data_IF_433593471537
#
_entry.id   IF_433593471537
#
_cell.length_a   1.000
_cell.length_b   1.000
_cell.length_c   1.000
_cell.angle_alpha   90.00
_cell.angle_beta   90.00
_cell.angle_gamma   90.00
#
_symmetry.space_group_name_H-M   'P 1'
#
loop_
_entity.id
_entity.type
_entity.pdbx_description
1 polymer ?
#
# COMPACT_ATOMS: atom_id res chain seq x y z
N UNK A 1 0.89 -11.60 7.62
CA UNK A 1 1.81 -10.57 7.19
C UNK A 1 2.44 -9.84 8.53
N UNK A 2 3.50 -9.72 8.49
CA UNK A 2 4.09 -8.54 9.91
C UNK A 2 3.51 -7.60 9.42
N UNK A 3 2.86 -6.94 9.03
CA UNK A 3 2.03 -6.13 8.94
C UNK A 3 1.48 -5.37 10.48
N UNK A 4 1.67 -3.80 10.61
CA UNK A 4 1.64 -3.60 12.11
C UNK A 4 -0.10 -3.06 12.15
N UNK A 5 -0.55 -4.06 13.32
CA UNK A 5 -1.78 -4.34 13.36
C UNK A 5 -2.25 -3.37 14.49
N UNK A 6 -3.91 -2.67 14.11
CA UNK A 6 -4.51 -2.70 13.75
C UNK A 6 -4.23 -2.20 12.07
N UNK A 7 -5.42 -3.10 11.15
CA UNK A 7 -4.87 -2.60 9.92
C UNK A 7 -6.27 -2.53 8.97
N UNK A 8 -6.37 -1.58 8.16
CA UNK A 8 -7.27 -1.02 7.30
C UNK A 8 -7.28 -0.96 5.59
N UNK A 9 -7.72 -1.66 5.39
CA UNK A 9 -7.67 -1.65 3.55
C UNK A 9 -8.86 -0.38 3.18
N UNK A 10 -8.11 0.55 2.29
CA UNK A 10 -9.23 1.40 1.48
C UNK A 10 -8.88 1.32 -0.08
N UNK A 11 -10.53 0.50 -0.20
CA UNK A 11 -10.74 -0.09 -1.67
C UNK A 11 -11.50 0.85 -2.36
N UNK A 12 -10.66 1.71 -3.49
CA UNK A 12 -11.05 2.03 -4.66
C UNK A 12 -12.43 1.47 -5.54
N UNK A 13 -13.78 2.11 -5.20
CA UNK A 13 -14.74 2.20 -6.83
C UNK A 13 -15.29 2.87 -7.15
N UNK A 14 -13.82 3.73 -7.73
CA UNK A 14 -14.73 4.73 -8.78
C UNK A 14 -15.05 4.17 -10.16
N UNK A 15 -15.18 5.11 -11.25
CA UNK A 15 -15.40 4.81 -12.21
C UNK A 15 -14.07 4.91 -12.88
N UNK A 16 -12.96 5.19 -12.63
CA UNK A 16 -11.73 5.36 -13.47
C UNK A 16 -11.04 3.73 -13.17
N UNK A 17 -11.63 2.90 -12.28
CA UNK A 17 -11.07 1.81 -11.73
C UNK A 17 -11.45 0.67 -12.70
N UNK A 18 -12.61 1.06 -13.54
CA UNK A 18 -13.56 0.16 -14.29
C UNK A 18 -13.22 -1.27 -14.44
N UNK A 19 -11.71 -1.21 -15.47
CA UNK A 19 -10.83 -2.34 -15.66
C UNK A 19 -10.15 -3.30 -14.63
N UNK A 20 -9.68 -2.27 -13.66
CA UNK A 20 -8.65 -2.77 -12.34
C UNK A 20 -9.48 -2.95 -11.44
N UNK A 21 -11.18 -2.55 -11.52
CA UNK A 21 -11.79 -3.02 -10.24
C UNK A 21 -12.20 -4.55 -9.50
N UNK A 22 -12.07 -5.70 -10.20
CA UNK A 22 -12.29 -6.56 -10.10
C UNK A 22 -10.96 -7.34 -9.46
N UNK A 23 -9.63 -6.83 -10.05
CA UNK A 23 -8.10 -7.48 -9.50
C UNK A 23 -8.36 -6.31 -8.37
N UNK A 24 -8.29 -5.36 -7.83
CA UNK A 24 -8.31 -4.33 -6.63
C UNK A 24 -9.31 -5.10 -5.59
N UNK A 25 -10.78 -5.21 -5.97
CA UNK A 25 -11.24 -5.66 -4.94
C UNK A 25 -10.80 -7.25 -4.69
N UNK A 26 -10.14 -7.91 -5.44
CA UNK A 26 -9.62 -9.24 -5.15
C UNK A 26 -8.28 -8.66 -4.19
N UNK A 27 -7.28 -7.90 -4.49
CA UNK A 27 -6.74 -7.74 -3.92
C UNK A 27 -6.96 -7.10 -2.18
N UNK A 28 -7.55 -6.76 -2.17
CA UNK A 28 -8.07 -5.64 -1.43
C UNK A 28 -8.41 -6.70 -0.03
N UNK A 29 -8.96 -7.69 -0.69
CA UNK A 29 -10.35 -9.02 0.31
C UNK A 29 -9.55 -10.40 0.42
N UNK A 30 -8.35 -10.54 -0.20
CA UNK A 30 -7.54 -10.87 -0.02
C UNK A 30 -6.54 -10.23 1.12
N UNK A 31 -6.02 -9.07 0.82
CA UNK A 31 -4.91 -8.77 2.21
C UNK A 31 -6.20 -8.29 3.62
N UNK A 32 -7.67 -8.17 3.23
CA UNK A 32 -7.85 -8.09 4.36
C UNK A 32 -8.27 -9.15 5.30
N UNK A 33 -8.31 -10.92 4.51
CA UNK A 33 -8.35 -11.80 4.98
C UNK A 33 -6.99 -11.85 5.75
N UNK A 34 -5.93 -11.91 5.20
CA UNK A 34 -4.45 -12.20 5.42
C UNK A 34 -4.16 -11.38 6.71
N UNK A 35 -4.70 -10.35 6.85
CA UNK A 35 -4.44 -9.29 7.92
C UNK A 35 -5.00 -9.17 9.17
N UNK A 36 -6.82 -9.55 8.69
CA UNK A 36 -7.55 -9.43 9.86
C UNK A 36 -7.89 -7.81 9.84
N UNK A 37 -7.77 -7.39 8.31
CA UNK A 37 -7.90 -6.44 8.26
C UNK A 37 -9.38 -5.54 8.32
N UNK A 38 -9.50 -4.37 9.16
CA UNK A 38 -10.99 -3.59 8.10
C UNK A 38 -10.85 -3.69 7.00
N UNK A 39 -11.83 -3.79 6.05
CA UNK A 39 -12.15 -3.64 4.62
C UNK A 39 -12.80 -2.15 4.77
N UNK A 40 -12.98 -1.39 3.54
CA UNK A 40 -13.70 0.22 3.37
C UNK A 40 -13.55 -0.04 2.01
N UNK A 41 -14.65 0.14 1.35
CA UNK A 41 -15.14 0.85 -0.37
C UNK A 41 -14.96 2.53 -0.13
N UNK A 42 -14.51 2.99 -0.86
CA UNK A 42 -14.31 4.61 -1.25
C UNK A 42 -15.01 4.92 -2.33
N UNK A 43 -15.48 5.77 -2.47
CA UNK A 43 -15.80 6.40 -3.87
C UNK A 43 -16.32 8.11 -3.72
N UNK A 44 -16.99 8.81 -3.91
CA UNK A 44 -18.10 10.09 -2.94
C UNK A 44 -18.59 9.48 -1.63
N UNK A 45 -18.49 8.50 -1.34
CA UNK A 45 -19.22 8.12 0.12
C UNK A 45 -18.02 7.26 0.60
N UNK A 46 -18.03 6.43 2.00
CA UNK A 46 -17.42 5.89 2.43
C UNK A 46 -18.74 4.73 2.39
N UNK A 47 -18.39 3.37 1.81
CA UNK A 47 -18.97 2.00 1.98
C UNK A 47 -18.57 1.05 3.00
N UNK A 48 -19.25 -0.10 3.64
CA UNK A 48 -19.31 -1.45 3.80
C UNK A 48 -19.03 -2.17 2.84
N UNK A 49 -17.95 -3.23 2.75
CA UNK A 49 -18.01 -3.88 2.30
C UNK A 49 -19.83 -4.90 2.63
N UNK A 50 -19.95 -5.54 1.43
CA UNK A 50 -21.60 -6.39 1.25
C UNK A 50 -21.34 -7.21 3.04
N UNK A 51 -20.23 -8.41 2.58
CA UNK A 51 -19.60 -9.30 3.54
C UNK A 51 -18.21 -8.94 3.85
N UNK A 52 -17.25 -9.70 4.81
CA UNK A 52 -16.16 -9.49 5.47
C UNK A 52 -15.54 -10.75 4.35
N UNK A 53 -15.00 -10.85 3.56
CA UNK A 53 -14.49 -12.02 2.85
C UNK A 53 -13.51 -12.91 3.71
N UNK A 54 -13.86 -14.20 3.86
CA UNK A 54 -13.39 -15.25 4.40
C UNK A 54 -12.75 -16.64 3.93
N UNK A 55 -13.36 -16.70 2.69
CA UNK A 55 -13.11 -17.83 1.38
C UNK A 55 -12.38 -16.53 0.22
N UNK A 56 -12.05 -17.74 -0.55
CA UNK A 56 -11.44 -17.17 -1.90
C UNK A 56 -13.01 -16.87 -2.77
N UNK A 57 -13.75 -18.11 -2.48
CA UNK A 57 -15.16 -17.80 -2.93
C UNK A 57 -15.97 -16.31 -2.43
N UNK A 58 -15.56 -16.15 -1.71
CA UNK A 58 -16.26 -14.64 -0.73
C UNK A 58 -15.73 -13.40 -0.94
N UNK A 59 -14.14 -13.46 -1.75
CA UNK A 59 -13.32 -12.71 -2.21
C UNK A 59 -13.76 -12.38 -3.93
N UNK A 60 -14.00 -14.11 -4.96
CA UNK A 60 -14.67 -13.28 -5.84
C UNK A 60 -16.21 -13.12 -6.17
N UNK A 61 -16.65 -13.33 -4.81
CA UNK A 61 -18.16 -13.04 -4.87
C UNK A 61 -18.30 -11.39 -5.14
N UNK A 62 -17.32 -10.68 -4.05
CA UNK A 62 -17.19 -9.52 -3.92
C UNK A 62 -17.06 -9.00 -4.65
N UNK A 63 -16.14 -9.43 -5.40
CA UNK A 63 -15.61 -8.70 -6.67
C UNK A 63 -16.30 -8.67 -8.17
N UNK A 64 -17.54 -9.51 -8.20
CA UNK A 64 -18.46 -9.57 -8.94
C UNK A 64 -19.78 -8.30 -8.07
N UNK A 65 -19.82 -8.56 -7.13
CA UNK A 65 -20.94 -7.65 -6.64
C UNK A 65 -20.31 -6.11 -6.29
N UNK A 66 -19.67 -5.73 -6.17
CA UNK A 66 -18.79 -4.68 -6.59
C UNK A 66 -19.08 -3.67 -7.80
N UNK A 67 -19.74 -2.79 -7.68
CA UNK A 67 -19.45 -1.48 -8.60
C UNK A 67 -19.05 -0.37 -8.51
N UNK A 68 -18.46 0.10 -9.40
CA UNK A 68 -18.22 1.26 -9.58
C UNK A 68 -19.00 2.75 -9.36
N UNK A 69 -18.82 3.33 -8.74
CA UNK A 69 -19.65 4.80 -8.75
C UNK A 69 -18.61 6.14 -8.45
N UNK A 70 -19.83 6.92 -9.11
CA UNK A 70 -18.99 8.59 -9.07
C UNK A 70 -17.70 9.04 -9.37
N UNK A 71 -17.28 9.03 -7.90
CA UNK A 71 -16.11 9.73 -8.13
C UNK A 71 -15.18 9.07 -7.07
N UNK A 72 -13.87 9.69 -7.22
CA UNK A 72 -12.68 9.00 -6.49
C UNK A 72 -12.40 9.86 -5.52
N UNK A 73 -12.78 9.82 -3.89
CA UNK A 73 -12.50 10.56 -2.69
C UNK A 73 -11.99 9.35 -1.67
N UNK A 74 -10.89 8.99 -2.08
CA UNK A 74 -9.55 8.35 -0.65
C UNK A 74 -10.35 9.18 0.90
N UNK A 75 -10.00 10.07 0.63
CA UNK A 75 -10.21 10.93 2.04
C UNK A 75 -11.66 9.91 2.86
N UNK A 76 -13.04 10.09 2.29
CA UNK A 76 -13.87 9.84 2.92
C UNK A 76 -13.92 8.34 3.38
N UNK A 77 -12.74 7.34 2.63
CA UNK A 77 -12.43 6.41 3.88
C UNK A 77 -12.07 6.60 4.77
N UNK A 78 -10.52 7.42 4.25
CA UNK A 78 -10.32 7.73 6.30
C UNK A 78 -10.81 8.59 7.01
N UNK A 79 -11.99 9.51 6.77
CA UNK A 79 -12.50 10.21 7.61
C UNK A 79 -13.07 9.58 9.01
N UNK A 80 -14.00 8.80 8.85
CA UNK A 80 -14.22 7.68 10.05
C UNK A 80 -13.46 7.45 11.12
N UNK A 81 -12.17 6.99 11.02
CA UNK A 81 -11.06 6.55 11.44
C UNK A 81 -10.29 7.66 12.36
N UNK A 82 -9.94 8.76 11.53
CA UNK A 82 -9.69 10.34 11.87
C UNK A 82 -11.06 10.92 12.76
N UNK A 83 -11.97 10.86 13.06
CA UNK A 83 -13.26 10.56 13.32
C UNK A 83 -13.57 10.83 14.89
N UNK A 84 -13.45 9.36 14.63
CA UNK A 84 -13.21 8.65 15.82
C UNK A 84 -11.89 8.22 16.92
N UNK A 85 -11.25 9.11 16.20
CA UNK A 85 -9.77 8.46 16.94
C UNK A 85 -9.12 7.41 16.94
N UNK A 86 -9.85 6.16 15.87
CA UNK A 86 -9.47 4.50 16.41
C UNK A 86 -8.27 4.48 15.43
N UNK A 87 -7.56 4.05 16.40
CA UNK A 87 -6.05 3.55 16.25
C UNK A 87 -5.89 2.64 15.33
N UNK A 88 -5.59 3.09 13.89
CA UNK A 88 -5.40 2.33 13.06
C UNK A 88 -3.29 2.13 12.63
N UNK A 89 -2.84 1.38 12.59
CA UNK A 89 -1.30 1.46 12.41
C UNK A 89 -0.89 1.42 10.96
N UNK A 90 -1.49 0.94 10.40
CA UNK A 90 -0.75 0.46 8.85
C UNK A 90 -2.41 0.54 7.89
N UNK A 91 -2.60 1.66 7.14
CA UNK A 91 -3.33 2.09 5.91
C UNK A 91 -2.97 1.28 4.49
N UNK A 92 -3.51 0.60 3.73
CA UNK A 92 -3.32 -0.04 2.78
C UNK A 92 -4.67 0.60 1.65
N UNK A 93 -4.03 1.21 0.88
CA UNK A 93 -5.11 1.90 0.09
C UNK A 93 -4.88 1.40 -1.01
N UNK A 94 -5.93 1.09 -2.35
CA UNK A 94 -6.17 0.33 -2.85
C UNK A 94 -6.94 1.31 -4.38
N UNK A 95 -6.29 2.02 -5.42
CA UNK A 95 -6.29 3.20 -5.90
C UNK A 95 -5.97 3.36 -7.31
N UNK A 96 -6.24 4.28 -8.07
CA UNK A 96 -5.47 4.68 -9.52
C UNK A 96 -4.55 6.11 -9.31
N UNK A 97 -5.27 6.61 -7.96
CA UNK A 97 -4.40 7.76 -7.15
C UNK A 97 -5.47 8.93 -7.81
N UNK A 98 -6.10 9.21 -8.79
CA UNK A 98 -6.40 10.05 -9.39
C UNK A 98 -7.86 10.89 -8.63
N UNK A 99 -6.83 11.03 -7.21
CA UNK A 99 -8.13 12.27 -6.25
C UNK A 99 -8.59 13.23 -6.72
N UNK A 100 -9.99 13.13 -6.79
CA UNK A 100 -10.76 14.52 -7.54
C UNK A 100 -12.34 14.93 -6.53
N UNK A 101 -12.07 14.24 -5.42
CA UNK A 101 -13.45 14.80 -4.59
C UNK A 101 -12.50 14.82 -2.93
N UNK A 102 -12.95 15.71 -2.28
CA UNK A 102 -12.51 15.95 -0.76
C UNK A 102 -13.99 15.17 0.21
N UNK A 103 -13.30 14.80 1.19
CA UNK A 103 -13.90 14.63 2.33
C UNK A 103 -14.57 15.98 3.41
N UNK A 104 -16.10 15.75 3.35
CA UNK A 104 -16.69 16.43 4.64
C UNK A 104 -16.36 15.92 6.04
N UNK A 105 -15.75 16.66 6.93
CA UNK A 105 -15.70 16.22 8.20
C UNK A 105 -17.34 16.40 8.83
N UNK A 106 -17.33 15.86 10.09
CA UNK A 106 -18.31 16.24 11.42
C UNK A 106 -18.62 17.82 11.53
N UNK A 107 -17.54 18.41 11.40
CA UNK A 107 -17.22 20.20 11.84
C UNK A 107 -17.11 20.84 10.61
N UNK A 108 -17.60 20.42 9.48
CA UNK A 108 -17.44 21.29 8.31
C UNK A 108 -16.55 21.29 7.67
N UNK A 109 -15.12 21.21 7.68
CA UNK A 109 -13.95 21.30 7.00
C UNK A 109 -13.78 20.28 5.95
N UNK A 110 -13.75 20.74 4.67
CA UNK A 110 -13.43 19.86 3.54
C UNK A 110 -12.08 19.54 3.52
N UNK A 111 -11.31 17.96 3.50
CA UNK A 111 -9.86 17.51 3.20
C UNK A 111 -10.22 16.98 2.33
N UNK A 112 -8.79 17.08 1.27
CA UNK A 112 -8.39 16.08 0.67
C UNK A 112 -7.31 15.11 1.14
N UNK A 113 -7.01 13.34 0.42
CA UNK A 113 -6.49 12.56 1.64
C UNK A 113 -5.44 12.85 1.80
N UNK A 114 -4.21 13.74 1.50
CA UNK A 114 -3.14 14.01 2.12
C UNK A 114 -2.97 14.73 3.73
N UNK A 115 -3.45 16.08 3.48
CA UNK A 115 -3.33 16.48 4.41
C UNK A 115 -4.75 15.98 5.70
N UNK A 116 -5.71 14.87 5.25
CA UNK A 116 -6.56 14.24 6.34
C UNK A 116 -5.79 13.63 7.08
N UNK A 117 -4.78 12.47 6.33
CA UNK A 117 -3.84 11.83 6.81
C UNK A 117 -2.81 12.17 7.41
N UNK A 118 -1.88 13.30 7.27
CA UNK A 118 -1.05 13.88 8.00
C UNK A 118 -1.76 14.45 9.40
N UNK A 119 -2.95 15.05 9.44
CA UNK A 119 -3.52 15.42 10.53
C UNK A 119 -4.18 13.89 11.33
N UNK A 120 -4.25 12.54 10.47
CA UNK A 120 -4.16 11.38 11.41
C UNK A 120 -2.92 11.08 12.04
N UNK A 121 -1.84 11.17 11.75
CA UNK A 121 -0.68 11.15 11.99
C UNK A 121 -0.02 11.59 12.71
N UNK A 122 -0.48 12.79 13.26
CA UNK A 122 -0.22 14.10 13.92
C UNK A 122 -0.98 13.75 15.48
N UNK A 123 -2.62 13.71 14.94
CA UNK A 123 -3.45 13.78 16.54
C UNK A 123 -3.91 12.39 16.84
N UNK A 124 -3.89 11.09 16.02
CA UNK A 124 -3.92 9.84 16.15
C UNK A 124 -2.80 9.29 16.26
N UNK A 125 -2.35 9.02 15.55
CA UNK A 125 -1.03 7.68 15.87
C UNK A 125 -0.25 8.19 14.47
N UNK A 126 1.00 7.41 14.63
CA UNK A 126 2.04 7.94 13.25
C UNK A 126 2.14 6.57 11.98
N UNK A 127 0.48 6.57 11.76
CA UNK A 127 0.07 5.56 11.27
C UNK A 127 1.43 5.08 9.23
N UNK A 128 1.29 3.73 9.39
CA UNK A 128 2.08 3.51 8.05
C UNK A 128 1.21 3.82 6.81
N UNK A 129 1.46 3.89 5.65
CA UNK A 129 0.56 4.04 4.68
C UNK A 129 1.32 2.88 3.22
N UNK A 130 0.26 1.80 2.71
CA UNK A 130 1.21 1.11 1.57
C UNK A 130 0.21 1.34 0.78
N UNK A 131 0.34 1.80 -0.62
CA UNK A 131 -0.02 2.32 -2.12
C UNK A 131 -0.33 1.03 -2.65
N UNK A 132 -1.42 0.76 -3.16
CA UNK A 132 -1.14 -0.68 -4.45
C UNK A 132 -2.11 0.27 -5.62
N UNK A 133 -1.09 0.99 -6.26
CA UNK A 133 -1.29 2.27 -7.15
C UNK A 133 -1.82 1.23 -8.59
N UNK A 134 -3.04 1.21 -9.12
CA UNK A 134 -3.13 1.30 -10.49
C UNK A 134 -2.98 2.18 -11.72
N UNK A 135 -1.91 2.12 -12.18
CA UNK A 135 -1.36 3.44 -13.01
C UNK A 135 -1.12 3.36 -14.53
N UNK A 136 -1.95 4.30 -15.48
CA UNK A 136 -1.65 4.16 -16.60
C UNK A 136 -0.80 3.89 -17.34
N UNK A 137 0.90 4.12 -16.85
CA UNK A 137 2.35 3.52 -16.94
C UNK A 137 2.59 2.69 -16.08
N UNK A 138 3.89 2.32 -16.32
CA UNK A 138 4.66 1.09 -15.13
C UNK A 138 5.57 2.52 -14.48
N UNK A 139 5.82 3.43 -15.12
CA UNK A 139 7.00 4.28 -14.77
C UNK A 139 6.06 5.63 -14.49
N UNK A 140 5.03 5.52 -14.26
CA UNK A 140 3.93 6.87 -13.69
C UNK A 140 4.23 6.92 -11.80
N UNK A 141 4.34 7.40 -11.59
CA UNK A 141 4.01 7.57 -10.16
C UNK A 141 2.46 8.13 -9.76
N UNK A 142 1.92 7.76 -9.27
CA UNK A 142 0.31 8.23 -8.76
C UNK A 142 0.42 9.92 -8.40
N UNK A 143 -0.35 10.65 -8.65
CA UNK A 143 -1.08 12.27 -7.80
C UNK A 143 -0.48 11.95 -6.83
N UNK A 144 -0.99 10.81 -5.84
CA UNK A 144 -1.00 11.20 -4.25
C UNK A 144 0.58 10.56 -3.68
N UNK A 145 0.74 9.79 -4.48
CA UNK A 145 2.39 9.26 -3.76
C UNK A 145 3.23 10.07 -3.64
N UNK A 146 3.29 11.13 -5.18
CA UNK A 146 4.05 11.66 -5.24
C UNK A 146 4.21 12.80 -4.13
N UNK A 147 3.02 13.48 -3.90
CA UNK A 147 2.55 14.10 -2.49
C UNK A 147 3.60 13.57 -1.50
N UNK A 148 3.34 12.69 -1.10
CA UNK A 148 4.50 12.16 0.07
C UNK A 148 5.70 11.55 -0.25
N UNK A 149 6.51 11.99 -1.14
CA UNK A 149 8.13 11.22 -1.71
C UNK A 149 8.44 12.94 -1.56
N UNK A 150 7.41 14.23 -2.21
CA UNK A 150 8.21 15.54 -2.42
C UNK A 150 7.66 16.31 -0.93
N UNK A 151 7.26 15.36 0.07
CA UNK A 151 7.12 16.01 1.67
C UNK A 151 8.51 15.27 2.38
N UNK A 152 8.85 14.05 1.75
CA UNK A 152 9.96 13.13 2.37
C UNK A 152 9.10 12.58 3.40
N UNK A 153 7.67 12.00 3.58
CA UNK A 153 6.98 11.58 4.50
C UNK A 153 7.59 9.93 4.77
N UNK A 154 7.75 9.71 5.89
CA UNK A 154 8.20 8.47 6.33
C UNK A 154 7.30 7.51 6.37
N UNK A 155 7.77 5.87 6.12
CA UNK A 155 6.81 4.39 6.37
C UNK A 155 5.70 5.04 5.32
N UNK A 156 6.41 5.41 4.12
CA UNK A 156 4.68 5.36 2.93
C UNK A 156 5.66 4.30 1.68
N UNK A 157 5.21 3.38 1.30
CA UNK A 157 5.20 2.18 0.42
C UNK A 157 4.51 2.32 -0.67
N UNK A 158 5.14 2.01 -1.63
CA UNK A 158 4.28 1.70 -3.01
C UNK A 158 4.54 0.52 -3.73
N UNK A 159 3.51 0.17 -4.64
CA UNK A 159 3.39 -1.35 -5.09
C UNK A 159 2.73 -0.32 -6.44
N UNK A 160 3.20 -0.81 -7.89
CA UNK A 160 2.05 -0.44 -9.08
C UNK A 160 1.98 -1.92 -9.45
N UNK A 161 0.58 -1.62 -10.19
CA UNK A 161 -0.24 -2.67 -11.16
C UNK A 161 -0.57 -1.51 -12.35
N UNK A 162 -0.89 -1.62 -13.57
CA UNK A 162 -0.92 -1.42 -14.65
C UNK A 162 -2.38 -1.72 -14.90
N UNK A 163 -2.83 -0.84 -14.73
CA UNK A 163 -4.34 -0.04 -14.82
C UNK A 163 -5.23 -0.97 -16.04
N UNK A 164 -4.47 -1.25 -17.31
CA UNK A 164 -5.49 -1.55 -18.15
C UNK A 164 -5.09 -3.47 -18.47
N UNK A 165 -4.42 -3.29 -17.63
CA UNK A 165 -3.76 -5.05 -17.78
C UNK A 165 -3.36 -5.20 -16.26
N UNK A 166 -4.20 -5.49 -15.44
CA UNK A 166 -3.63 -5.88 -14.21
C UNK A 166 -3.32 -7.19 -14.27
N UNK A 167 -1.57 -7.10 -13.29
CA UNK A 167 -0.96 -8.71 -13.61
C UNK A 167 -1.12 -9.35 -11.58
N UNK A 168 -2.07 -10.81 -11.69
CA UNK A 168 -2.18 -10.84 -10.47
C UNK A 168 -0.94 -11.87 -10.65
N UNK A 169 -0.67 -12.25 -11.32
CA UNK A 169 0.89 -12.64 -10.51
C UNK A 169 1.95 -11.91 -10.05
N UNK A 170 1.97 -10.95 -9.65
CA UNK A 170 2.63 -10.01 -8.83
C UNK A 170 2.47 -9.28 -7.74
N UNK A 171 1.45 -10.47 -6.83
CA UNK A 171 0.65 -10.68 -5.74
C UNK A 171 1.84 -11.37 -4.55
N UNK A 172 2.26 -12.46 -5.84
CA UNK A 172 4.07 -13.00 -4.84
C UNK A 172 4.46 -11.83 -4.25
N UNK A 173 5.20 -10.70 -5.47
CA UNK A 173 6.03 -9.90 -5.04
C UNK A 173 5.58 -8.71 -4.00
N UNK A 174 4.11 -8.30 -4.43
CA UNK A 174 3.42 -7.49 -3.26
C UNK A 174 3.62 -7.74 -1.84
N UNK A 175 2.97 -9.60 -1.79
CA UNK A 175 3.37 -10.17 -0.16
C UNK A 175 4.40 -10.39 0.42
N UNK A 176 5.57 -10.70 -0.50
CA UNK A 176 7.09 -10.46 -0.41
C UNK A 176 7.10 -9.16 0.07
N UNK A 177 7.39 -8.12 -0.55
CA UNK A 177 7.62 -6.56 0.14
C UNK A 177 6.62 -6.40 1.40
N UNK A 178 5.78 -6.83 0.98
CA UNK A 178 4.71 -6.37 2.82
C UNK A 178 5.46 -7.35 4.04
N UNK A 179 5.95 -8.42 3.74
CA UNK A 179 6.64 -9.47 4.59
C UNK A 179 8.13 -9.35 4.62
N UNK A 180 8.84 -8.47 4.16
CA UNK A 180 10.27 -7.75 4.61
C UNK A 180 9.81 -6.38 5.58
N UNK A 181 8.92 -6.31 5.76
CA UNK A 181 8.78 -4.96 7.29
C UNK A 181 9.07 -3.80 6.25
N UNK A 182 10.12 -3.56 5.70
CA UNK A 182 10.87 -2.84 5.18
C UNK A 182 10.13 -1.76 4.23
N UNK A 183 9.88 -0.77 4.78
CA UNK A 183 9.13 0.50 4.07
C UNK A 183 10.07 1.84 3.49
N UNK A 184 11.42 0.98 3.46
CA UNK A 184 12.40 1.51 2.65
C UNK A 184 11.91 0.84 0.88
N UNK A 185 11.61 1.75 -0.06
CA UNK A 185 11.78 1.61 -1.44
C UNK A 185 13.01 0.37 -1.91
N UNK A 186 12.12 -0.66 -2.23
CA UNK A 186 13.40 -1.71 -3.05
C UNK A 186 14.27 -0.58 -4.33
N UNK A 187 13.35 -0.13 -4.99
CA UNK A 187 13.90 0.79 -5.82
C UNK A 187 15.27 1.92 -5.53
N UNK A 188 15.07 1.86 -4.32
CA UNK A 188 15.79 2.89 -4.22
C UNK A 188 17.15 2.34 -3.14
N UNK A 189 17.18 0.74 -3.14
CA UNK A 189 18.29 0.03 -3.28
C UNK A 189 18.69 -0.29 -4.32
N UNK A 190 18.02 -0.58 -5.12
CA UNK A 190 18.34 -0.59 -6.91
C UNK A 190 19.47 0.10 -7.71
N UNK A 191 18.88 1.68 -7.97
CA UNK A 191 20.04 2.24 -8.40
C UNK A 191 21.73 1.98 -7.70
N UNK A 192 21.24 2.58 -6.03
CA UNK A 192 22.82 2.20 -5.53
C UNK A 192 23.61 1.46 -5.73
N UNK A 193 22.72 -0.29 -5.81
CA UNK A 193 23.35 -1.15 -5.90
C UNK A 193 23.58 -1.27 -7.47
N UNK A 194 23.00 -1.05 -8.87
CA UNK A 194 23.58 -0.83 -10.25
C UNK A 194 24.48 -0.11 -10.29
N UNK A 195 24.57 1.00 -9.89
CA UNK A 195 25.36 2.20 -9.76
C UNK A 195 27.07 1.16 -8.81
N UNK A 196 27.15 0.71 -8.19
CA UNK A 196 27.93 -0.71 -7.52
C UNK A 196 28.63 -1.46 -8.71
N UNK A 197 27.31 -2.28 -9.18
CA UNK A 197 27.56 -3.30 -9.93
C UNK A 197 28.22 -2.39 -11.18
N UNK A 198 28.11 -1.51 -12.19
CA UNK A 198 28.85 -0.47 -12.98
C UNK A 198 30.33 -0.53 -12.55
N UNK A 199 30.51 0.06 -11.27
CA UNK A 199 31.73 0.56 -10.88
C UNK A 199 32.58 -0.76 -10.28
N UNK A 200 31.89 -1.69 -9.54
CA UNK A 200 32.83 -2.78 -8.60
C UNK A 200 32.46 -4.16 -9.72
N UNK A 201 31.54 -4.18 -10.42
CA UNK A 201 31.84 -5.73 -11.07
C UNK A 201 31.15 -6.65 -9.78
N UNK A 202 30.13 -7.72 -10.32
CA UNK A 202 29.69 -8.47 -10.00
C UNK A 202 29.95 -9.34 -8.65
N UNK A 203 30.87 -9.68 -8.78
CA UNK A 203 32.04 -10.65 -7.69
C UNK A 203 32.28 -10.02 -6.63
N UNK A 204 32.39 -8.43 -6.51
CA UNK A 204 32.42 -7.48 -5.39
C UNK A 204 31.56 -7.66 -4.24
N UNK A 205 30.23 -6.45 -5.16
CA UNK A 205 28.69 -6.35 -4.93
C UNK A 205 28.30 -8.02 -4.34
N UNK A 206 28.26 -8.90 -4.86
CA UNK A 206 27.80 -10.22 -4.06
C UNK A 206 28.64 -10.54 -2.89
N UNK A 207 30.02 -10.52 -2.77
CA UNK A 207 31.03 -10.50 -1.35
C UNK A 207 30.46 -9.74 -0.49
N UNK A 208 30.13 -8.39 -0.77
CA UNK A 208 29.30 -7.33 0.18
C UNK A 208 28.13 -7.83 0.67
N UNK A 209 27.34 -8.76 -0.18
CA UNK A 209 25.92 -8.76 0.25
C UNK A 209 25.92 -10.07 1.57
N UNK A 210 26.93 -10.78 0.95
CA UNK A 210 26.72 -12.50 2.15
C UNK A 210 27.53 -11.86 3.09
N UNK A 211 28.80 -10.56 3.60
CA UNK A 211 29.18 -10.07 4.64
C UNK A 211 28.10 -9.66 5.52
N UNK A 212 27.00 -8.47 4.85
CA UNK A 212 26.06 -8.23 5.34
C UNK A 212 24.94 -9.24 6.15
N UNK A 213 25.19 -10.10 6.01
CA UNK A 213 23.83 -11.27 6.25
C UNK A 213 23.92 -11.72 7.81
N UNK A 214 23.44 -11.21 9.14
CA UNK A 214 24.00 -11.27 10.18
C UNK A 214 23.92 -12.97 10.91
N UNK A 215 23.99 -13.71 9.99
CA UNK A 215 23.95 -14.89 10.04
C UNK A 215 25.43 -15.33 10.21
N UNK A 216 26.58 -15.12 9.47
CA UNK A 216 27.59 -15.17 8.89
C UNK A 216 28.96 -15.04 10.28
N UNK A 217 28.53 -14.06 11.23
CA UNK A 217 29.12 -13.92 12.08
C UNK A 217 29.80 -14.85 12.80
N UNK A 218 29.22 -16.18 13.41
CA UNK A 218 30.10 -16.61 14.18
C UNK A 218 30.80 -18.19 13.86
N UNK A 219 30.68 -18.09 12.55
CA UNK A 219 31.96 -19.24 12.20
C UNK A 219 33.58 -18.69 12.27
N UNK A 220 33.58 -17.81 12.39
CA UNK A 220 35.34 -16.74 12.02
C UNK A 220 35.94 -17.01 13.39
N UNK A 221 35.45 -17.41 14.25
CA UNK A 221 36.14 -17.24 15.57
C UNK A 221 36.89 -18.38 15.86
N UNK A 222 36.48 -19.35 15.43
CA UNK A 222 36.59 -21.21 15.93
C UNK A 222 38.19 -21.47 15.39
N UNK A 223 38.52 -20.93 14.93
CA UNK A 223 39.93 -21.76 14.46
C UNK A 223 41.41 -21.27 14.79
N UNK A 224 40.93 -20.56 15.71
CA UNK A 224 42.62 -20.15 15.99
C UNK A 224 42.50 -20.42 17.53
N UNK A 225 43.07 -21.57 17.99
CA UNK A 225 43.73 -22.18 19.32
C UNK A 225 44.08 -23.67 19.40
#
# INVERSE_FOLDING_TARGET
LPLESPVAVLADASPSMEVAIRTATILSSLLTAICTAKLTFFHHRSVPPQFIPKTVEDVLSLAILTKVEHSTAPAVGLAPYYEGKEIIKTFVIVTDEEENTRATLEDGTDYPFYPLFMKYREEVYPAKLVFISFLSQQHAEGQMYRQFVRDNVPDILQFKFNRQRPDLTKIDSLLGLLSTGKFESFENNVEPLQNQFAESGIDSVMTSLLEKTPENKQIATMDTT
#
